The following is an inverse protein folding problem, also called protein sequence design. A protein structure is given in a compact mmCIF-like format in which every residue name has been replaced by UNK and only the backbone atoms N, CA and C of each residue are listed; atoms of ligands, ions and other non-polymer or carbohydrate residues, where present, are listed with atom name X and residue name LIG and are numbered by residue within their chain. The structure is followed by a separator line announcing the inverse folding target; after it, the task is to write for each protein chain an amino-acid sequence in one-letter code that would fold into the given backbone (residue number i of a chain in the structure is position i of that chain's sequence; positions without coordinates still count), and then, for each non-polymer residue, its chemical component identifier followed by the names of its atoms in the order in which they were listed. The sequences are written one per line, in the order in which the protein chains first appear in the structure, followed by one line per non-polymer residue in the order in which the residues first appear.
data_IF_811186038597
#
_entry.id   IF_811186038597
#
_cell.length_a   1.000
_cell.length_b   1.000
_cell.length_c   1.000
_cell.angle_alpha   90.00
_cell.angle_beta   90.00
_cell.angle_gamma   90.00
#
_symmetry.space_group_name_H-M   'P 1'
#
loop_
_entity.id
_entity.type
_entity.pdbx_description
1 polymer ?
#
# COMPACT_ATOMS: atom_id res chain seq x y z
N UNK A 1 -4.35 2.16 18.77
CA UNK A 1 -4.00 1.27 17.90
C UNK A 1 -2.06 1.25 17.81
N UNK A 2 -1.82 3.06 18.02
CA UNK A 2 -0.27 3.11 17.78
C UNK A 2 0.47 2.00 19.21
N UNK A 3 0.03 2.06 20.49
CA UNK A 3 0.84 0.79 21.11
C UNK A 3 1.10 -0.26 20.86
N UNK A 4 -0.19 -0.91 20.05
CA UNK A 4 -0.05 -2.12 19.97
C UNK A 4 1.09 -2.27 18.69
N UNK A 5 0.68 -1.19 17.59
CA UNK A 5 2.06 -1.38 16.80
C UNK A 5 3.10 -1.57 17.45
N UNK A 6 3.44 -0.71 18.35
CA UNK A 6 5.11 -0.49 18.90
C UNK A 6 5.05 -2.29 20.03
N UNK A 7 4.24 -2.40 21.13
CA UNK A 7 4.77 -3.76 21.36
C UNK A 7 4.75 -4.65 20.67
N UNK A 8 4.14 -4.89 19.40
CA UNK A 8 4.59 -5.64 18.35
C UNK A 8 5.74 -5.48 17.38
N UNK A 9 6.15 -4.15 16.96
CA UNK A 9 7.07 -4.26 15.89
C UNK A 9 8.37 -3.88 17.19
N UNK A 10 8.20 -3.32 18.43
CA UNK A 10 9.65 -3.13 19.35
C UNK A 10 10.21 -4.70 19.58
N UNK A 11 9.91 -5.80 19.43
CA UNK A 11 10.76 -6.90 19.51
C UNK A 11 12.05 -7.17 18.75
N UNK A 12 12.58 -7.96 19.69
CA UNK A 12 14.40 -7.13 19.10
C UNK A 12 14.58 -8.53 18.24
N UNK A 13 14.05 -9.55 17.89
CA UNK A 13 13.65 -10.44 17.08
C UNK A 13 13.33 -10.38 15.44
N UNK A 14 13.81 -10.00 14.01
CA UNK A 14 13.15 -10.09 13.14
C UNK A 14 11.79 -10.68 12.60
N UNK A 15 11.56 -11.49 13.70
CA UNK A 15 9.95 -12.53 13.49
C UNK A 15 9.16 -12.32 14.34
N UNK A 16 8.79 -11.71 14.15
CA UNK A 16 7.09 -11.56 14.92
C UNK A 16 6.37 -12.91 15.63
N UNK A 17 5.60 -13.23 15.87
CA UNK A 17 5.14 -14.41 15.81
C UNK A 17 3.59 -13.76 16.75
N UNK A 18 2.82 -13.84 15.15
CA UNK A 18 1.36 -13.31 16.16
C UNK A 18 0.66 -14.41 15.61
N UNK A 19 -0.43 -14.65 17.03
CA UNK A 19 -1.63 -15.43 17.21
C UNK A 19 -2.23 -15.05 15.46
N UNK A 20 -2.83 -16.35 15.29
CA UNK A 20 -3.13 -16.55 13.99
C UNK A 20 -4.62 -15.88 13.78
N UNK A 21 -5.46 -15.80 15.08
CA UNK A 21 -6.76 -15.41 15.45
C UNK A 21 -6.54 -13.71 15.27
N UNK A 22 -5.63 -13.30 15.63
CA UNK A 22 -5.10 -11.96 15.78
C UNK A 22 -4.88 -11.46 14.44
N UNK A 23 -4.61 -12.09 13.43
CA UNK A 23 -4.15 -11.42 12.07
C UNK A 23 -5.13 -10.39 11.46
N UNK A 24 -6.39 -11.44 11.01
CA UNK A 24 -6.85 -11.00 10.20
C UNK A 24 -8.14 -8.90 10.73
N UNK A 25 -8.27 -9.42 12.38
CA UNK A 25 -8.64 -8.20 13.32
C UNK A 25 -8.01 -7.46 13.11
N UNK A 26 -6.28 -7.32 13.29
CA UNK A 26 -5.16 -6.47 13.14
C UNK A 26 -5.69 -5.70 11.59
N UNK A 27 -5.63 -6.61 10.72
CA UNK A 27 -5.47 -5.89 9.39
C UNK A 27 -6.76 -4.94 8.98
N UNK A 28 -8.01 -5.34 9.66
CA UNK A 28 -9.33 -4.36 9.46
C UNK A 28 -8.93 -3.78 10.07
N UNK A 29 -8.21 -3.76 11.87
CA UNK A 29 -8.15 -2.57 12.42
C UNK A 29 -7.25 -1.18 11.76
N UNK A 30 -5.90 -2.13 11.02
CA UNK A 30 -4.94 -0.69 10.28
C UNK A 30 -5.86 -0.82 8.96
N UNK A 31 -6.49 -1.32 8.26
CA UNK A 31 -6.99 -0.61 7.41
C UNK A 31 -8.21 0.34 7.53
N UNK A 32 -8.72 0.25 8.74
CA UNK A 32 -9.40 1.56 9.21
C UNK A 32 -8.53 3.07 9.56
N UNK A 33 -7.05 2.93 9.11
CA UNK A 33 -6.10 3.91 9.94
C UNK A 33 -5.47 3.81 8.67
N UNK A 34 -6.11 3.61 7.04
CA UNK A 34 -5.57 3.37 5.80
C UNK A 34 -4.57 4.73 5.38
N UNK A 35 -4.83 5.90 5.56
CA UNK A 35 -4.16 6.98 5.42
C UNK A 35 -3.01 7.05 6.26
N UNK A 36 -3.09 6.68 7.55
CA UNK A 36 -1.75 6.99 8.13
C UNK A 36 -0.58 6.11 7.97
N UNK A 37 -1.45 4.71 7.97
CA UNK A 37 -0.60 3.40 7.29
C UNK A 37 0.14 3.34 5.89
N UNK A 38 -0.25 4.47 5.07
CA UNK A 38 -0.22 5.03 3.31
C UNK A 38 1.30 5.79 4.08
N UNK A 39 0.84 7.10 4.76
CA UNK A 39 2.03 7.80 4.81
C UNK A 39 2.68 7.26 5.69
N UNK A 40 2.33 6.70 6.74
CA UNK A 40 3.75 5.78 7.06
C UNK A 40 4.90 5.30 6.20
N UNK A 41 3.95 4.27 5.67
CA UNK A 41 4.45 3.98 4.56
C UNK A 41 5.48 4.16 3.44
N UNK A 42 4.74 5.32 2.85
CA UNK A 42 5.25 6.67 2.13
C UNK A 42 7.01 6.51 2.74
N UNK A 43 6.50 7.41 4.16
CA UNK A 43 7.79 7.67 4.79
C UNK A 43 8.41 9.02 4.18
N UNK A 44 7.42 9.73 3.30
CA UNK A 44 7.98 11.10 2.50
C UNK A 44 7.05 12.31 3.09
N UNK A 45 6.32 11.92 4.38
CA UNK A 45 5.83 13.35 4.82
C UNK A 45 6.13 13.51 6.50
N UNK A 46 7.01 14.57 6.51
CA UNK A 46 7.52 15.13 7.75
C UNK A 46 6.54 14.98 9.14
N UNK A 47 5.38 15.68 8.96
CA UNK A 47 4.70 15.41 9.79
C UNK A 47 4.72 13.71 10.55
N UNK A 48 4.80 13.18 9.85
CA UNK A 48 4.75 11.66 10.34
C UNK A 48 5.68 11.18 10.92
N UNK A 49 6.96 11.51 9.87
CA UNK A 49 8.84 11.06 10.35
C UNK A 49 8.64 11.83 11.88
N UNK A 50 8.39 13.36 12.26
CA UNK A 50 8.41 14.00 13.53
C UNK A 50 7.51 13.23 14.86
N UNK A 51 6.41 12.55 14.40
CA UNK A 51 5.69 12.19 15.14
C UNK A 51 5.48 10.41 15.51
N UNK A 52 6.85 10.03 14.51
CA UNK A 52 6.70 8.26 14.78
C UNK A 52 7.46 7.68 16.02
N UNK A 53 7.83 8.66 16.73
CA UNK A 53 8.19 8.16 17.99
C UNK A 53 7.31 7.60 19.29
N UNK A 54 7.61 6.56 19.93
CA UNK A 54 6.82 5.90 21.37
C UNK A 54 6.32 6.90 22.15
N UNK A 55 7.21 7.82 22.90
CA UNK A 55 7.01 9.13 22.94
C UNK A 55 6.08 10.25 22.63
N UNK A 56 5.85 10.19 21.34
CA UNK A 56 4.77 10.70 20.62
C UNK A 56 3.50 10.53 20.97
N UNK A 57 2.73 10.88 21.29
CA UNK A 57 1.04 11.05 21.56
C UNK A 57 0.69 10.77 19.94
N UNK A 58 -0.78 10.64 19.52
CA UNK A 58 -1.67 11.09 18.21
C UNK A 58 -1.57 12.06 18.57
N UNK A 59 -2.23 13.12 17.54
CA UNK A 59 -2.04 14.56 17.14
C UNK A 59 -3.54 14.55 16.11
N UNK A 60 -4.06 16.15 16.02
CA UNK A 60 -4.90 16.41 15.97
C UNK A 60 -4.35 17.20 14.38
N UNK A 61 -5.01 16.80 12.99
CA UNK A 61 -4.81 17.64 12.20
C UNK A 61 -6.39 17.75 11.29
N UNK A 62 -6.36 18.71 10.57
CA UNK A 62 -7.92 19.09 10.01
C UNK A 62 -9.21 18.39 10.26
N UNK A 63 -9.41 17.98 11.61
CA UNK A 63 -10.39 17.44 12.41
C UNK A 63 -10.57 16.51 12.77
N UNK A 64 -9.32 15.39 12.48
CA UNK A 64 -9.02 14.21 12.42
C UNK A 64 -7.29 13.88 13.11
N UNK A 65 -7.68 13.03 13.66
CA UNK A 65 -7.13 12.09 14.62
C UNK A 65 -5.97 11.56 14.33
N UNK A 66 -4.33 11.64 14.17
CA UNK A 66 -3.21 10.94 13.50
C UNK A 66 -2.61 10.54 14.14
N UNK A 67 -2.37 9.23 13.70
CA UNK A 67 -0.73 8.63 14.50
C UNK A 67 0.04 8.33 13.95
N UNK A 68 1.52 8.16 13.82
CA UNK A 68 2.95 7.74 13.53
C UNK A 68 3.48 6.77 13.90
N UNK A 69 3.94 5.76 13.68
CA UNK A 69 5.33 4.95 14.43
C UNK A 69 6.38 4.50 13.33
N UNK A 70 7.46 4.63 13.67
CA UNK A 70 8.21 4.20 12.66
C UNK A 70 8.13 3.21 11.74
N UNK A 71 8.51 3.49 10.43
CA UNK A 71 8.55 2.82 9.01
C UNK A 71 8.87 1.06 9.37
N UNK A 72 9.78 1.04 10.20
CA UNK A 72 10.40 -0.60 10.93
C UNK A 72 9.50 -1.06 11.17
N UNK A 73 9.38 -0.57 12.61
CA UNK A 73 8.14 -1.08 13.24
C UNK A 73 6.93 -0.90 12.85
N UNK A 74 6.20 -0.56 11.82
CA UNK A 74 5.15 -0.66 10.75
C UNK A 74 5.61 -2.02 10.08
N UNK A 75 6.43 -2.11 9.51
CA UNK A 75 6.72 -2.59 8.49
C UNK A 75 6.77 -4.32 9.04
N UNK A 76 7.39 -4.52 10.00
CA UNK A 76 7.52 -5.49 10.95
C UNK A 76 5.99 -6.60 10.97
N UNK A 77 5.43 -5.17 11.49
CA UNK A 77 3.96 -5.86 12.20
C UNK A 77 3.40 -5.88 10.91
N UNK A 78 3.32 -5.36 9.93
CA UNK A 78 2.49 -5.88 8.77
C UNK A 78 3.08 -7.33 8.07
N UNK A 79 4.59 -7.51 8.34
CA UNK A 79 5.09 -8.92 7.81
C UNK A 79 4.16 -10.15 8.55
N UNK A 80 4.09 -9.66 10.11
CA UNK A 80 2.97 -10.70 10.55
C UNK A 80 1.90 -11.01 10.73
N UNK A 81 1.67 -9.70 10.16
CA UNK A 81 -0.10 -9.75 9.59
C UNK A 81 -0.29 -10.81 8.03
N UNK A 82 0.83 -10.19 7.46
CA UNK A 82 0.59 -10.79 5.63
C UNK A 82 1.09 -12.26 5.98
N UNK A 83 1.11 -12.62 6.34
CA UNK A 83 1.77 -14.33 6.48
C UNK A 83 -0.08 -15.16 6.44
N UNK A 84 -0.94 -14.53 6.67
CA UNK A 84 -2.53 -14.85 6.33
C UNK A 84 -2.65 -13.85 5.11
N UNK A 85 -2.89 -14.73 4.10
CA UNK A 85 -3.26 -13.92 2.89
C UNK A 85 -4.19 -12.90 2.88
N UNK A 86 -5.09 -13.62 3.63
CA UNK A 86 -6.92 -12.82 3.76
C UNK A 86 -6.33 -11.50 4.18
N UNK A 87 -5.68 -11.51 5.15
CA UNK A 87 -5.18 -10.03 6.03
C UNK A 87 -4.21 -9.02 4.83
N UNK A 88 -3.46 -10.09 4.51
CA UNK A 88 -2.86 -9.44 3.33
C UNK A 88 -3.79 -8.58 2.43
N UNK A 89 -4.72 -9.16 1.68
CA UNK A 89 -5.57 -8.91 0.56
C UNK A 89 -6.61 -7.49 1.50
N UNK A 90 -6.86 -7.93 2.77
CA UNK A 90 -7.28 -6.72 3.33
C UNK A 90 -6.86 -5.18 3.47
N UNK A 91 -5.02 -5.49 3.92
CA UNK A 91 -4.65 -4.13 3.60
C UNK A 91 -3.88 -3.84 2.51
N UNK A 92 -4.07 -4.39 1.38
CA UNK A 92 -3.94 -4.18 0.23
C UNK A 92 -4.76 -3.21 -0.83
N UNK A 93 -5.81 -3.59 -0.08
CA UNK A 93 -7.06 -3.01 -1.16
C UNK A 93 -7.24 -1.80 -0.27
N UNK A 94 -7.38 -1.63 0.82
CA UNK A 94 -6.95 -0.05 1.72
C UNK A 94 -6.33 0.77 1.19
N UNK A 95 -5.11 -0.25 1.00
CA UNK A 95 -4.27 0.63 0.35
C UNK A 95 -4.74 1.01 -1.23
N UNK A 96 -5.12 0.20 -1.63
CA UNK A 96 -5.68 0.45 -3.06
C UNK A 96 -6.33 1.43 -3.21
N UNK A 97 -7.19 1.55 -2.53
CA UNK A 97 -8.66 3.16 -2.16
C UNK A 97 -7.83 3.95 -1.72
N UNK A 98 -6.69 4.16 -0.66
CA UNK A 98 -6.01 5.37 -0.20
C UNK A 98 -5.12 5.80 -1.61
N UNK A 99 -4.10 5.03 -2.43
CA UNK A 99 -4.03 5.30 -3.67
C UNK A 99 -4.60 5.78 -4.44
N UNK A 100 -5.79 5.30 -4.73
CA UNK A 100 -6.80 5.52 -5.99
C UNK A 100 -7.41 7.04 -5.08
N UNK A 101 -7.46 7.39 -4.27
CA UNK A 101 -7.92 8.62 -3.26
C UNK A 101 -7.01 9.97 -3.57
N UNK A 102 -5.95 9.50 -3.07
CA UNK A 102 -4.58 10.57 -3.43
C UNK A 102 -4.21 11.03 -4.89
N UNK A 103 -4.40 10.07 -5.15
CA UNK A 103 -4.07 10.48 -6.99
C UNK A 103 -5.49 10.95 -7.37
N UNK A 104 -6.30 11.04 -7.17
CA UNK A 104 -8.32 11.46 -7.44
C UNK A 104 -7.79 13.07 -6.62
N UNK A 105 -7.63 13.24 -5.70
CA UNK A 105 -7.36 14.62 -4.71
C UNK A 105 -5.95 15.44 -5.43
N UNK A 106 -5.29 14.91 -6.56
CA UNK A 106 -4.24 15.96 -7.18
C UNK A 106 -4.97 17.49 -7.97
N UNK A 107 -5.08 18.29 -7.64
CA UNK A 107 -5.70 19.45 -8.09
C UNK A 107 -5.36 19.07 -9.79
N UNK A 108 -6.15 19.61 -10.66
CA UNK A 108 -6.26 19.49 -11.82
C UNK A 108 -4.99 20.30 -12.83
N UNK A 109 -4.63 21.34 -12.11
CA UNK A 109 -3.69 22.48 -12.64
C UNK A 109 -1.99 21.86 -11.32
N UNK A 110 -1.92 20.98 -10.75
CA UNK A 110 -0.77 20.15 -10.29
C UNK A 110 0.27 20.41 -11.14
N UNK A 111 1.47 21.11 -10.97
CA UNK A 111 3.12 21.15 -11.56
C UNK A 111 4.03 20.17 -10.82
N UNK A 112 5.01 20.56 -11.43
CA UNK A 112 6.74 19.76 -10.62
C UNK A 112 6.16 18.67 -9.40
N UNK A 113 6.86 19.16 -8.38
CA UNK A 113 6.44 18.32 -6.92
C UNK A 113 4.92 17.88 -7.05
N UNK A 114 3.89 18.86 -6.78
CA UNK A 114 3.05 18.62 -6.55
C UNK A 114 1.91 17.89 -7.42
N UNK A 115 2.44 17.78 -8.45
CA UNK A 115 1.56 16.95 -9.56
C UNK A 115 2.82 15.49 -9.42
N UNK A 116 3.59 15.32 -9.32
CA UNK A 116 4.48 13.72 -8.99
C UNK A 116 4.32 13.35 -7.41
N UNK A 117 3.95 14.02 -5.98
CA UNK A 117 4.36 13.64 -5.11
C UNK A 117 3.31 12.30 -4.99
N UNK A 118 1.92 12.53 -4.56
CA UNK A 118 1.21 11.36 -4.52
C UNK A 118 1.01 10.58 -5.61
N UNK A 119 1.61 10.42 -6.93
CA UNK A 119 1.86 9.54 -7.66
C UNK A 119 3.12 8.51 -6.99
N UNK A 120 3.87 9.21 -6.46
CA UNK A 120 5.51 8.60 -5.75
C UNK A 120 5.41 8.30 -4.68
N UNK A 121 4.40 8.81 -3.62
CA UNK A 121 4.00 8.10 -2.69
C UNK A 121 3.40 6.67 -2.38
N UNK A 122 2.14 6.53 -3.57
CA UNK A 122 1.72 5.74 -3.37
C UNK A 122 2.53 4.15 -4.41
N UNK A 123 3.12 4.67 -5.15
CA UNK A 123 4.21 3.69 -5.41
C UNK A 123 5.25 3.00 -4.14
N UNK A 124 5.42 4.07 -3.57
CA UNK A 124 6.24 3.46 -2.59
C UNK A 124 5.22 2.76 -1.65
N UNK A 125 4.28 3.08 -0.87
CA UNK A 125 3.88 2.29 -0.12
C UNK A 125 3.30 0.83 -0.63
N UNK A 126 2.33 1.08 -1.67
CA UNK A 126 2.25 -0.43 -2.83
C UNK A 126 3.82 -1.37 -3.23
N UNK A 127 5.12 -0.64 -3.39
CA UNK A 127 6.57 -1.46 -3.37
C UNK A 127 6.73 -1.89 -2.07
N UNK A 128 6.32 -1.13 -1.20
CA UNK A 128 6.52 -2.15 0.68
C UNK A 128 5.76 -3.09 0.80
N UNK A 129 4.25 -2.87 0.50
CA UNK A 129 3.42 -4.06 0.89
C UNK A 129 4.36 -5.26 -0.54
N UNK A 130 4.22 -5.07 -1.82
CA UNK A 130 5.13 -6.09 -2.72
C UNK A 130 6.24 -6.77 -1.97
N UNK A 131 6.88 -5.86 -1.20
CA UNK A 131 8.52 -6.64 -0.49
C UNK A 131 7.63 -7.39 0.43
N UNK A 132 6.34 -6.67 1.74
CA UNK A 132 6.26 -7.86 2.44
C UNK A 132 5.24 -9.13 2.04
N UNK A 133 4.55 -9.06 1.04
CA UNK A 133 4.00 -10.24 0.28
C UNK A 133 5.33 -11.36 0.08
N UNK A 134 6.41 -10.61 -1.18
CA UNK A 134 7.71 -11.97 -1.09
C UNK A 134 7.76 -12.41 0.18
N UNK A 135 7.82 -12.06 1.38
CA UNK A 135 9.01 -12.14 2.37
C UNK A 135 7.75 -13.16 3.55
N UNK A 136 6.37 -13.01 3.23
CA UNK A 136 4.92 -13.51 4.20
C UNK A 136 4.76 -15.00 2.41
N UNK A 137 5.05 -15.47 1.57
CA UNK A 137 5.18 -16.16 0.70
C UNK A 137 5.99 -16.90 1.15
N UNK A 138 5.71 -18.53 1.56
CA UNK A 138 6.50 -19.51 1.69
C UNK A 138 7.58 -19.83 0.92
N UNK A 139 8.60 -20.62 0.98
CA UNK A 139 9.39 -21.01 0.04
C UNK A 139 9.15 -22.44 -0.61
N UNK A 140 7.96 -23.11 -0.09
CA UNK A 140 7.29 -23.98 -0.69
C UNK A 140 6.00 -23.61 -1.83
N UNK A 141 6.68 -24.23 -3.18
CA UNK A 141 5.62 -23.55 -3.83
C UNK A 141 4.44 -24.05 -4.32
N UNK A 142 4.01 -24.94 -3.09
CA UNK A 142 2.22 -25.22 -3.34
C UNK A 142 2.00 -23.97 -2.10
N UNK A 143 2.29 -24.22 -1.05
CA UNK A 143 2.23 -22.83 -0.18
C UNK A 143 1.93 -21.08 -0.76
N UNK A 144 3.05 -21.23 -1.58
CA UNK A 144 3.13 -20.06 -2.20
C UNK A 144 1.69 -19.77 -3.44
N UNK A 145 1.43 -20.87 -3.72
CA UNK A 145 0.22 -20.73 -4.84
C UNK A 145 -1.08 -20.57 -4.00
N UNK A 146 -1.64 -21.32 -2.79
CA UNK A 146 -2.25 -21.63 -2.55
C UNK A 146 -2.79 -20.04 -1.63
N UNK A 147 -1.66 -19.30 -1.14
CA UNK A 147 -1.36 -17.70 -0.47
C UNK A 147 -1.56 -16.94 -1.44
N UNK A 148 -1.31 -16.82 -2.80
CA UNK A 148 -1.85 -16.34 -4.03
C UNK A 148 -3.10 -16.36 -4.26
N UNK A 149 -3.40 -17.67 -4.49
CA UNK A 149 -5.14 -18.07 -4.36
C UNK A 149 -6.04 -17.43 -3.91
N UNK A 150 -5.67 -17.20 -2.48
CA UNK A 150 -6.52 -16.84 -1.62
C UNK A 150 -6.30 -15.08 -1.46
N UNK A 151 -5.16 -14.62 -1.68
CA UNK A 151 -5.25 -12.96 -1.91
C UNK A 151 -5.75 -12.70 -3.15
N UNK A 152 -5.88 -13.22 -4.35
CA UNK A 152 -6.68 -13.02 -5.33
C UNK A 152 -8.01 -13.22 -5.59
N UNK A 153 -8.67 -14.29 -4.68
CA UNK A 153 -9.89 -14.18 -4.58
C UNK A 153 -10.21 -13.28 -3.49
N UNK A 154 -10.06 -12.59 -2.39
CA UNK A 154 -10.38 -11.45 -2.03
C UNK A 154 -10.13 -10.59 -2.58
N UNK A 155 -9.00 -10.65 -3.76
CA UNK A 155 -8.61 -9.16 -4.25
C UNK A 155 -10.17 -8.88 -5.28
N UNK A 156 -10.41 -9.63 -5.75
CA UNK A 156 -11.36 -10.10 -7.18
C UNK A 156 -12.86 -9.66 -6.99
N UNK A 157 -13.04 -10.28 -5.30
CA UNK A 157 -14.54 -9.96 -4.91
C UNK A 157 -14.94 -8.53 -5.04
N UNK A 158 -13.74 -7.58 -4.73
CA UNK A 158 -13.88 -6.48 -3.96
C UNK A 158 -14.88 -5.64 -5.32
N UNK A 159 -15.45 -4.35 -4.89
CA UNK A 159 -16.55 -3.56 -5.93
C UNK A 159 -16.00 -2.04 -5.32
N UNK A 160 -15.78 -1.08 -6.49
CA UNK A 160 -15.73 0.03 -6.00
C UNK A 160 -16.91 0.68 -7.00
N UNK A 161 -17.13 1.76 -6.01
CA UNK A 161 -18.23 3.08 -6.86
C UNK A 161 -17.52 3.67 -7.36
N UNK A 162 -17.84 3.14 -8.96
CA UNK A 162 -17.52 3.99 -10.06
C UNK A 162 -18.08 5.64 -10.41
N UNK A 163 -18.74 6.05 -9.23
CA UNK A 163 -19.16 7.29 -9.18
C UNK A 163 -18.32 7.93 -9.14
N UNK A 164 -17.44 7.66 -8.04
CA UNK A 164 -16.56 7.95 -7.67
C UNK A 164 -15.18 8.35 -8.52
N UNK A 165 -14.61 9.76 -9.05
CA UNK A 165 -13.04 9.64 -9.48
C UNK A 165 -12.02 8.60 -9.00
N UNK A 166 -11.74 8.31 -7.39
CA UNK A 166 -11.06 7.14 -7.05
C UNK A 166 -11.57 5.77 -7.10
N UNK A 167 -13.05 5.76 -6.65
CA UNK A 167 -13.84 4.63 -7.10
C UNK A 167 -13.21 3.95 -8.75
N UNK A 168 -13.41 4.91 -9.80
CA UNK A 168 -13.10 4.45 -11.05
C UNK A 168 -12.17 3.83 -11.59
N UNK A 169 -10.40 4.80 -10.67
CA UNK A 169 -9.30 4.11 -10.80
C UNK A 169 -9.11 2.85 -10.35
N UNK A 170 -9.65 2.46 -8.70
CA UNK A 170 -10.01 1.15 -8.51
C UNK A 170 -10.43 0.16 -9.91
N UNK A 171 -11.87 0.44 -9.26
CA UNK A 171 -12.28 -0.32 -10.71
C UNK A 171 -11.83 -0.69 -11.71
N UNK A 172 -10.90 0.33 -12.52
CA UNK A 172 -10.16 -0.13 -13.25
C UNK A 172 -9.02 -0.85 -13.75
N UNK A 173 -8.45 -0.78 -12.33
CA UNK A 173 -7.31 -1.84 -12.24
C UNK A 173 -8.12 -3.14 -11.84
N UNK A 174 -8.79 -2.68 -11.29
CA UNK A 174 -9.79 -4.20 -10.66
C UNK A 174 -9.84 -5.57 -11.78
N UNK A 175 -10.41 -4.67 -12.87
CA UNK A 175 -11.15 -5.22 -13.98
C UNK A 175 -10.02 -5.55 -14.86
N UNK A 176 -8.91 -4.73 -14.92
CA UNK A 176 -7.57 -5.35 -15.53
C UNK A 176 -7.12 -6.53 -14.86
N UNK A 177 -6.84 -6.50 -13.55
CA UNK A 177 -6.53 -7.66 -12.79
C UNK A 177 -7.38 -9.22 -12.89
N UNK A 178 -8.73 -8.86 -13.11
CA UNK A 178 -9.50 -9.85 -13.51
C UNK A 178 -9.84 -10.58 -14.79
N UNK A 179 -9.24 -10.10 -15.78
CA UNK A 179 -8.65 -9.53 -17.11
C UNK A 179 -7.21 -10.77 -17.54
N UNK A 180 -6.24 -10.53 -16.26
CA UNK A 180 -5.08 -11.09 -16.29
C UNK A 180 -5.13 -12.59 -16.06
N UNK A 181 -4.56 -13.20 -17.02
CA UNK A 181 -4.09 -14.81 -16.86
C UNK A 181 -3.55 -15.24 -15.14
N UNK A 182 -3.72 -16.13 -14.57
CA UNK A 182 -3.80 -16.53 -13.09
C UNK A 182 -2.16 -16.69 -13.04
N UNK A 183 -1.23 -17.18 -13.75
CA UNK A 183 0.03 -16.82 -13.88
C UNK A 183 0.72 -15.58 -14.24
N UNK A 184 0.10 -14.55 -14.38
CA UNK A 184 0.63 -13.06 -14.86
C UNK A 184 0.19 -12.46 -13.47
N UNK A 185 -0.77 -12.86 -12.77
CA UNK A 185 -1.40 -12.23 -12.19
C UNK A 185 -0.45 -11.49 -10.90
N UNK A 186 0.06 -12.14 -10.23
CA UNK A 186 1.55 -11.71 -9.67
C UNK A 186 2.65 -10.87 -9.59
N UNK A 187 2.64 -10.33 -11.19
CA UNK A 187 3.47 -9.18 -11.30
C UNK A 187 2.82 -8.40 -11.84
N UNK A 188 1.22 -8.43 -11.93
CA UNK A 188 0.10 -7.40 -12.67
C UNK A 188 0.22 -6.64 -10.82
N UNK A 189 0.13 -7.66 -9.84
CA UNK A 189 -0.63 -6.44 -8.29
C UNK A 189 1.16 -6.11 -8.15
N UNK A 190 2.19 -5.88 -8.62
CA UNK A 190 3.10 -5.80 -8.09
C UNK A 190 3.55 -4.22 -9.43
N UNK A 191 2.97 -4.43 -10.07
CA UNK A 191 3.03 -2.89 -11.31
C UNK A 191 1.83 -2.16 -10.93
N UNK A 192 1.04 -2.64 -9.98
CA UNK A 192 -0.26 -1.81 -9.67
C UNK A 192 -0.19 -0.03 -9.27
N UNK A 193 0.64 0.20 -8.61
CA UNK A 193 0.95 1.51 -8.52
C UNK A 193 1.17 2.70 -9.92
N UNK A 194 2.30 1.97 -11.01
CA UNK A 194 2.60 1.93 -11.81
C UNK A 194 1.22 2.42 -13.04
N UNK A 195 0.29 1.00 -12.73
CA UNK A 195 -0.43 0.61 -13.99
C UNK A 195 -1.64 2.21 -13.18
N UNK A 196 -2.04 2.00 -11.79
CA UNK A 196 -3.02 3.04 -11.93
C UNK A 196 -2.79 5.12 -11.59
N UNK A 197 -1.31 5.12 -11.62
CA UNK A 197 -0.22 6.51 -11.98
C UNK A 197 -0.79 6.54 -13.86
N UNK A 198 -0.43 5.48 -14.67
CA UNK A 198 -0.35 5.75 -16.27
C UNK A 198 -1.55 5.86 -16.04
N UNK A 199 -3.08 4.84 -15.74
CA UNK A 199 -4.28 5.56 -16.28
C UNK A 199 -4.67 6.65 -15.66
N UNK A 200 -4.72 7.17 -14.37
CA UNK A 200 -4.55 8.98 -13.81
C UNK A 200 -3.94 9.73 -15.10
N UNK A 201 -2.49 9.73 -15.11
CA UNK A 201 -2.25 10.77 -16.28
C UNK A 201 -2.60 10.44 -17.50
N UNK A 202 -3.07 9.41 -17.98
CA UNK A 202 -4.16 9.63 -19.31
C UNK A 202 -5.35 10.37 -19.26
N UNK A 203 -5.82 9.93 -18.36
CA UNK A 203 -7.50 10.64 -17.56
C UNK A 203 -7.09 11.89 -18.33
N UNK A 204 -5.76 12.79 -17.28
CA UNK A 204 -5.40 14.22 -17.26
C UNK A 204 -5.35 14.75 -18.66
N UNK A 205 -4.96 13.91 -19.64
CA UNK A 205 -4.13 13.90 -21.46
C UNK A 205 -2.89 14.89 -20.89
N UNK A 206 -2.11 14.24 -20.07
CA UNK A 206 -0.48 14.61 -19.58
C UNK A 206 0.39 14.50 -21.50
N UNK A 207 1.26 15.33 -21.61
CA UNK A 207 2.03 15.29 -22.68
C UNK A 207 2.96 14.35 -22.20
N UNK A 208 3.73 13.78 -23.19
CA UNK A 208 4.55 12.66 -23.18
C UNK A 208 5.55 12.75 -22.62
N UNK A 209 6.54 14.22 -22.37
CA UNK A 209 7.47 14.24 -21.66
C UNK A 209 6.97 14.43 -20.28
N UNK A 210 6.16 15.00 -19.87
CA UNK A 210 5.61 14.82 -18.35
C UNK A 210 5.25 13.49 -17.82
N UNK A 211 4.27 12.86 -18.60
CA UNK A 211 4.32 11.42 -18.16
C UNK A 211 5.27 10.47 -17.83
N UNK A 212 6.26 10.60 -18.62
CA UNK A 212 7.09 9.69 -19.13
C UNK A 212 8.28 9.83 -17.98
N UNK A 213 9.03 11.28 -17.40
CA UNK A 213 9.11 11.50 -16.08
C UNK A 213 8.41 10.98 -14.80
N UNK A 214 7.32 11.30 -15.00
CA UNK A 214 6.42 10.92 -13.95
C UNK A 214 6.32 9.09 -13.73
N UNK A 215 6.45 8.44 -14.82
CA UNK A 215 5.99 7.18 -14.83
C UNK A 215 7.42 6.56 -14.29
N UNK A 216 8.55 7.46 -14.66
CA UNK A 216 10.26 7.03 -14.52
C UNK A 216 10.09 7.38 -12.60
N UNK A 217 9.91 8.12 -12.31
CA UNK A 217 10.18 7.90 -10.80
C UNK A 217 9.16 7.15 -10.24
N UNK A 218 7.73 7.39 -10.29
CA UNK A 218 6.52 6.44 -10.07
C UNK A 218 7.54 4.75 -10.01
N UNK A 219 7.97 4.38 -11.15
CA UNK A 219 8.92 2.74 -10.83
C UNK A 219 9.79 2.90 -9.89
N UNK A 220 10.79 3.96 -10.19
CA UNK A 220 12.15 3.99 -9.38
C UNK A 220 11.47 4.09 -7.95
N UNK A 221 10.90 4.70 -7.28
CA UNK A 221 9.97 4.62 -6.04
C UNK A 221 9.26 3.38 -5.53
N UNK A 222 8.91 2.56 -6.58
CA UNK A 222 8.00 1.40 -6.35
C UNK A 222 9.08 0.06 -6.09
N UNK A 223 9.81 0.13 -6.66
CA UNK A 223 11.42 -0.75 -6.88
C UNK A 223 11.92 -0.30 -5.91
N UNK A 224 12.89 0.80 -5.12
CA UNK A 224 13.48 0.63 -4.22
C UNK A 224 12.80 0.49 -3.04
N UNK A 225 11.59 0.68 -3.03
CA UNK A 225 11.08 0.47 -1.31
C UNK A 225 10.51 -0.99 -1.69
N UNK A 226 10.02 -1.58 -2.48
CA UNK A 226 10.19 -3.20 -2.60
C UNK A 226 11.56 -3.61 -1.88
N UNK A 227 12.50 -3.35 -2.74
CA UNK A 227 14.22 -4.24 -2.29
C UNK A 227 14.46 -3.72 -0.29
N UNK A 228 14.14 -2.50 -0.12
CA UNK A 228 13.94 -2.22 1.54
C UNK A 228 13.61 -2.96 2.28
N UNK A 229 12.53 -3.81 1.56
CA UNK A 229 11.54 -4.53 2.49
C UNK A 229 11.81 -6.17 2.33
N UNK A 230 12.80 -6.67 1.38
CA UNK A 230 13.22 -7.71 1.01
C UNK A 230 13.81 -8.02 1.96
N UNK A 231 14.86 -7.27 2.42
CA UNK A 231 16.10 -7.71 3.15
C UNK A 231 15.46 -7.08 4.45
#
# INVERSE_FOLDING_TARGET
MKDVIFALGWVQSQKIELDPALRVPLATALAGYAPDVHEMLAGLDNEYVVNAGDNKSPWEAEGTYHLSVWNNVLTKTLRAVAVNPQAYALLRMAETHTAAGQLAAVPADATGVDLSLQPTKNARALGILDGIADAAVGQDAQEARKWHTTVFDCLLTEQADQAEPAGRLTATWLQALRNTPEGQRPERLRAQGLDMARTWAQTRSMDEPTRQDLLTKVENSARNAHEEVKH
#
